data_IF_403473933517
#
_entry.id   IF_403473933517
#
_cell.length_a   1.000
_cell.length_b   1.000
_cell.length_c   1.000
_cell.angle_alpha   90.00
_cell.angle_beta   90.00
_cell.angle_gamma   90.00
#
_symmetry.space_group_name_H-M   'P 1'
#
loop_
_entity.id
_entity.type
_entity.pdbx_description
1 polymer ?
#
# COMPACT_ATOMS: atom_id res chain seq x y z
N UNK A 1 -51.74 51.05 6.70
CA UNK A 1 -51.96 49.15 6.45
C UNK A 1 -50.50 49.45 4.89
N UNK A 2 -49.61 48.77 5.61
CA UNK A 2 -48.28 49.12 5.26
C UNK A 2 -48.22 47.61 4.62
N UNK A 3 -48.92 46.85 3.58
CA UNK A 3 -48.75 46.12 2.73
C UNK A 3 -47.55 45.67 2.29
N UNK A 4 -46.32 45.39 2.89
CA UNK A 4 -45.32 45.02 2.77
C UNK A 4 -45.24 43.90 1.64
N UNK A 5 -45.44 44.32 0.45
CA UNK A 5 -45.50 43.29 -0.64
C UNK A 5 -44.28 42.76 -0.43
N UNK A 6 -43.91 41.47 -0.32
CA UNK A 6 -42.72 40.54 -0.91
C UNK A 6 -42.27 40.23 -2.01
N UNK A 7 -42.13 41.55 -3.20
CA UNK A 7 -41.45 40.82 -4.47
C UNK A 7 -40.49 39.42 -4.59
N UNK A 8 -41.53 38.87 -5.12
CA UNK A 8 -40.81 37.53 -5.57
C UNK A 8 -39.99 37.65 -6.87
N UNK A 9 -38.83 37.80 -6.48
CA UNK A 9 -37.44 38.04 -7.09
C UNK A 9 -37.42 36.85 -8.14
N UNK A 10 -38.06 36.89 -9.53
CA UNK A 10 -37.80 36.20 -10.54
C UNK A 10 -36.29 35.62 -10.67
N UNK A 11 -36.23 34.11 -10.06
CA UNK A 11 -34.32 33.92 -10.49
C UNK A 11 -34.10 34.14 -12.17
N UNK A 12 -32.65 34.47 -12.12
CA UNK A 12 -32.22 34.38 -13.38
C UNK A 12 -31.93 33.49 -13.93
N UNK A 13 -31.70 32.99 -15.49
CA UNK A 13 -31.47 32.22 -16.18
C UNK A 13 -29.84 31.30 -15.38
N UNK A 14 -29.16 32.47 -15.03
CA UNK A 14 -27.91 31.62 -14.23
C UNK A 14 -28.12 30.76 -13.01
N UNK A 15 -29.27 31.11 -12.30
CA UNK A 15 -29.59 31.13 -10.74
C UNK A 15 -30.13 29.76 -10.75
N UNK A 16 -31.23 29.79 -12.13
CA UNK A 16 -31.99 27.95 -12.36
C UNK A 16 -31.07 27.19 -12.94
N UNK A 17 -29.96 27.61 -13.72
CA UNK A 17 -28.95 26.41 -14.32
C UNK A 17 -27.98 26.24 -13.13
N UNK A 18 -27.53 26.62 -12.01
CA UNK A 18 -26.99 26.94 -10.97
C UNK A 18 -28.05 25.33 -10.19
N UNK A 19 -28.80 26.11 -10.34
CA UNK A 19 -29.69 25.21 -8.89
C UNK A 19 -29.98 23.35 -9.34
N UNK A 20 -30.24 23.26 -10.37
CA UNK A 20 -30.12 21.94 -11.27
C UNK A 20 -28.86 21.12 -11.14
N UNK A 21 -27.91 22.04 -11.37
CA UNK A 21 -26.46 21.17 -11.21
C UNK A 21 -26.49 21.02 -9.83
N UNK A 22 -26.50 21.93 -8.74
CA UNK A 22 -26.30 21.78 -7.60
C UNK A 22 -27.17 20.99 -7.08
N UNK A 23 -28.19 20.54 -7.85
CA UNK A 23 -29.32 19.12 -7.26
C UNK A 23 -29.02 18.07 -7.96
N UNK A 24 -28.48 17.92 -8.93
CA UNK A 24 -27.67 16.97 -9.73
C UNK A 24 -26.72 16.66 -8.69
N UNK A 25 -25.47 17.51 -8.68
CA UNK A 25 -24.20 17.32 -7.64
C UNK A 25 -24.73 16.65 -6.21
N UNK A 26 -25.80 16.88 -5.56
CA UNK A 26 -26.31 16.56 -4.55
C UNK A 26 -26.88 15.10 -4.43
N UNK A 27 -27.60 14.42 -5.60
CA UNK A 27 -27.85 13.46 -5.53
C UNK A 27 -27.18 12.52 -5.97
N UNK A 28 -25.63 12.52 -6.97
CA UNK A 28 -24.35 11.86 -7.16
C UNK A 28 -23.65 11.96 -5.32
N UNK A 29 -23.50 13.03 -4.27
CA UNK A 29 -23.30 12.71 -3.26
C UNK A 29 -24.20 11.57 -2.95
N UNK A 30 -24.87 11.71 -2.58
CA UNK A 30 -26.23 10.45 -2.12
C UNK A 30 -25.89 9.64 -2.61
N UNK A 31 -26.32 8.75 -3.79
CA UNK A 31 -25.43 7.67 -4.34
C UNK A 31 -24.03 6.94 -3.97
N UNK A 32 -23.06 8.06 -4.08
CA UNK A 32 -21.82 7.73 -3.55
C UNK A 32 -21.75 7.21 -1.81
N UNK A 33 -22.81 8.31 -0.90
CA UNK A 33 -22.58 8.04 0.57
C UNK A 33 -23.10 6.11 0.52
N UNK A 34 -24.44 6.12 -0.08
CA UNK A 34 -25.75 4.73 -0.33
C UNK A 34 -24.34 3.68 -0.44
N UNK A 35 -23.44 3.93 -1.79
CA UNK A 35 -22.56 3.10 -2.38
C UNK A 35 -21.59 2.67 -0.96
N UNK A 36 -20.51 3.72 -0.29
CA UNK A 36 -19.57 3.30 0.88
C UNK A 36 -20.38 2.72 2.08
N UNK A 37 -21.85 3.14 2.40
CA UNK A 37 -22.32 2.35 3.61
C UNK A 37 -22.53 0.85 3.28
N UNK A 38 -22.94 0.65 1.85
CA UNK A 38 -22.73 -1.13 1.38
C UNK A 38 -22.02 -1.93 1.53
N UNK A 39 -20.80 -0.52 0.88
CA UNK A 39 -19.38 -1.50 0.94
C UNK A 39 -19.15 -2.02 2.58
N UNK A 40 -19.59 -0.93 3.61
CA UNK A 40 -18.94 -1.20 4.92
C UNK A 40 -19.80 -2.19 5.54
N UNK A 41 -21.10 -2.40 5.38
CA UNK A 41 -21.62 -3.70 5.50
C UNK A 41 -21.21 -4.69 4.87
N UNK A 42 -20.99 -5.12 3.62
CA UNK A 42 -20.42 -6.19 3.48
C UNK A 42 -19.09 -6.39 4.04
N UNK A 43 -18.40 -5.28 3.98
CA UNK A 43 -17.03 -5.55 5.15
C UNK A 43 -17.21 -6.01 6.43
N UNK A 44 -18.37 -5.49 6.81
CA UNK A 44 -18.92 -6.26 8.63
C UNK A 44 -19.23 -7.14 8.52
N UNK A 45 -19.79 -8.24 7.60
CA UNK A 45 -20.27 -8.90 7.35
C UNK A 45 -19.47 -10.43 7.84
N UNK A 46 -19.98 -11.47 8.98
CA UNK A 46 -19.10 -12.48 9.37
C UNK A 46 -18.55 -13.51 8.40
N UNK A 47 -16.97 -14.25 8.75
CA UNK A 47 -16.44 -15.55 7.87
C UNK A 47 -17.52 -16.35 8.35
N UNK A 48 -17.77 -17.17 7.68
CA UNK A 48 -18.25 -18.51 7.81
C UNK A 48 -17.69 -19.77 7.35
N UNK A 49 -17.32 -20.86 8.06
CA UNK A 49 -16.83 -21.95 7.77
C UNK A 49 -17.23 -22.75 6.62
N UNK A 50 -16.69 -23.11 5.75
CA UNK A 50 -16.53 -24.16 4.58
C UNK A 50 -17.26 -25.04 5.94
N UNK A 51 -17.99 -25.91 4.71
CA UNK A 51 -18.37 -27.59 4.95
C UNK A 51 -17.13 -28.24 4.95
N UNK A 52 -16.91 -28.30 3.64
CA UNK A 52 -15.07 -28.53 2.92
C UNK A 52 -14.15 -27.76 2.93
N UNK A 53 -13.28 -27.99 3.50
CA UNK A 53 -12.42 -26.90 3.28
C UNK A 53 -11.14 -27.37 1.95
N UNK A 54 -10.96 -26.93 1.15
CA UNK A 54 -10.06 -27.05 0.41
C UNK A 54 -9.02 -25.92 -0.06
N UNK A 55 -7.86 -27.26 -0.48
CA UNK A 55 -7.32 -26.57 -1.05
C UNK A 55 -6.95 -25.15 -2.21
N UNK A 56 -6.25 -23.83 -2.46
CA UNK A 56 -6.51 -23.32 -2.96
C UNK A 56 -5.45 -23.09 -3.59
N UNK A 57 -3.69 -23.55 -2.92
CA UNK A 57 -2.50 -23.42 -3.54
C UNK A 57 -2.02 -23.78 -2.78
N UNK A 58 -0.67 -23.41 -2.79
CA UNK A 58 0.42 -23.58 -1.75
C UNK A 58 1.28 -22.05 -1.27
N UNK A 59 1.52 -22.37 0.01
CA UNK A 59 1.97 -21.25 1.13
C UNK A 59 3.35 -21.65 1.44
N UNK A 60 4.71 -20.42 1.32
CA UNK A 60 5.88 -21.02 1.90
C UNK A 60 6.20 -19.83 2.94
N UNK A 61 6.70 -20.20 4.39
CA UNK A 61 6.79 -18.68 5.34
C UNK A 61 8.36 -19.62 6.13
N UNK A 62 8.70 -18.73 6.71
CA UNK A 62 9.85 -19.10 7.76
C UNK A 62 9.56 -19.94 8.68
N UNK A 63 10.09 -20.96 9.26
CA UNK A 63 10.31 -21.40 10.08
C UNK A 63 11.13 -21.58 10.69
N UNK A 64 11.78 -21.88 12.08
CA UNK A 64 12.70 -21.96 13.01
C UNK A 64 13.48 -23.01 12.43
N UNK A 65 14.82 -23.48 12.26
CA UNK A 65 15.42 -24.40 11.69
C UNK A 65 15.49 -25.44 13.38
N UNK A 66 15.33 -26.55 12.99
CA UNK A 66 15.39 -27.69 14.13
C UNK A 66 16.86 -27.55 15.56
N UNK A 67 17.76 -27.09 14.78
CA UNK A 67 18.54 -27.17 15.79
C UNK A 67 18.47 -25.65 16.67
N UNK A 68 18.62 -24.42 16.34
CA UNK A 68 17.79 -23.44 16.57
C UNK A 68 16.85 -23.71 17.77
N UNK A 69 15.79 -24.50 17.30
CA UNK A 69 14.58 -24.97 18.24
C UNK A 69 15.11 -25.58 19.70
N UNK A 70 16.06 -26.68 19.42
CA UNK A 70 16.46 -27.33 20.72
C UNK A 70 17.20 -26.55 21.74
N UNK A 71 17.92 -25.68 21.39
CA UNK A 71 18.38 -24.88 21.78
C UNK A 71 18.00 -23.74 22.84
N UNK A 72 18.88 -23.15 23.72
CA UNK A 72 18.37 -22.47 24.88
C UNK A 72 17.85 -21.21 24.30
N UNK A 73 18.07 -20.40 23.59
CA UNK A 73 17.34 -19.26 22.79
C UNK A 73 15.91 -19.27 21.69
N UNK A 74 15.86 -20.82 21.75
CA UNK A 74 14.57 -21.18 20.97
C UNK A 74 13.26 -20.35 21.62
N UNK A 75 13.07 -19.87 22.10
CA UNK A 75 11.91 -19.07 22.81
C UNK A 75 12.13 -17.95 22.57
N UNK A 76 13.06 -17.52 22.24
CA UNK A 76 13.47 -15.98 21.75
C UNK A 76 12.85 -15.85 20.40
N UNK A 77 14.07 -16.71 19.75
CA UNK A 77 13.70 -16.38 17.87
C UNK A 77 12.57 -16.64 17.69
N UNK A 78 10.94 -17.91 18.37
CA UNK A 78 10.13 -18.26 17.94
C UNK A 78 9.02 -17.07 18.26
N UNK A 79 9.66 -15.99 19.48
CA UNK A 79 8.61 -15.08 19.86
C UNK A 79 9.16 -13.75 18.50
N UNK A 80 10.35 -13.68 18.07
CA UNK A 80 10.65 -12.79 16.71
C UNK A 80 10.34 -13.04 15.41
N UNK A 81 9.74 -14.69 15.40
CA UNK A 81 8.99 -15.24 14.32
C UNK A 81 8.09 -14.44 13.26
N UNK A 82 6.99 -14.14 14.20
CA UNK A 82 5.89 -13.59 13.74
C UNK A 82 6.31 -12.06 13.61
N UNK A 83 7.02 -11.96 13.94
CA UNK A 83 7.17 -10.22 13.67
C UNK A 83 8.18 -9.70 12.53
N UNK A 84 8.78 -10.69 11.98
CA UNK A 84 9.50 -11.18 10.90
C UNK A 84 9.17 -11.54 9.72
N UNK A 85 8.27 -12.58 9.80
CA UNK A 85 7.75 -13.49 8.87
C UNK A 85 7.34 -13.26 7.49
N UNK A 86 7.85 -13.65 6.36
CA UNK A 86 6.94 -13.05 5.47
C UNK A 86 6.24 -14.23 4.83
N UNK A 87 5.01 -14.47 4.14
CA UNK A 87 4.11 -15.15 3.58
C UNK A 87 3.98 -15.16 2.12
N UNK A 88 4.93 -16.30 0.95
CA UNK A 88 3.94 -15.81 0.15
C UNK A 88 3.11 -17.26 -0.67
N UNK A 89 2.08 -16.51 -0.92
CA UNK A 89 0.84 -17.35 -1.84
C UNK A 89 1.36 -17.82 -3.29
N UNK A 90 1.41 -19.24 -3.75
CA UNK A 90 1.74 -19.73 -5.02
C UNK A 90 0.51 -20.98 -5.81
N UNK A 91 -0.16 -20.93 -6.87
CA UNK A 91 -0.46 -21.81 -7.32
C UNK A 91 0.10 -23.38 -7.20
N UNK A 92 1.57 -23.11 -7.63
CA UNK A 92 2.04 -24.17 -7.48
C UNK A 92 3.09 -24.50 -6.41
N UNK A 93 3.10 -25.56 -5.88
CA UNK A 93 4.46 -26.27 -5.03
C UNK A 93 5.81 -25.52 -5.26
N UNK A 94 6.30 -25.20 -6.50
CA UNK A 94 7.65 -24.90 -7.25
C UNK A 94 8.09 -23.45 -7.20
N UNK A 95 6.97 -22.62 -6.42
CA UNK A 95 7.02 -20.98 -6.55
C UNK A 95 8.32 -20.64 -7.67
N UNK A 96 8.03 -20.75 -8.68
CA UNK A 96 8.77 -20.59 -9.63
C UNK A 96 8.41 -19.59 -10.59
N UNK A 97 9.09 -17.96 -10.43
CA UNK A 97 8.54 -17.43 -11.88
C UNK A 97 8.48 -17.13 -12.96
N UNK A 98 7.54 -17.20 -14.42
CA UNK A 98 8.07 -16.91 -15.12
C UNK A 98 8.81 -15.84 -15.54
N UNK A 99 10.00 -15.74 -16.16
CA UNK A 99 11.30 -14.75 -16.51
C UNK A 99 11.35 -14.66 -18.15
N UNK A 100 11.29 -13.44 -18.83
CA UNK A 100 12.03 -13.62 -20.55
C UNK A 100 13.08 -12.97 -19.97
N UNK A 101 13.62 -13.59 -21.20
CA UNK A 101 15.33 -13.27 -21.10
C UNK A 101 15.37 -13.49 -22.92
N UNK A 102 15.48 -12.09 -23.85
CA UNK A 102 16.59 -12.67 -25.17
C UNK A 102 15.00 -12.91 -25.95
N UNK A 103 13.64 -13.09 -25.84
CA UNK A 103 12.40 -12.98 -26.53
C UNK A 103 12.12 -14.87 -25.87
N UNK A 104 12.88 -15.43 -25.25
CA UNK A 104 12.35 -16.60 -24.88
C UNK A 104 12.24 -16.38 -23.21
N UNK A 105 11.14 -17.48 -22.89
CA UNK A 105 10.25 -17.58 -21.52
C UNK A 105 11.63 -18.81 -20.81
N UNK A 106 11.65 -18.29 -19.43
CA UNK A 106 12.34 -19.29 -18.52
C UNK A 106 11.70 -19.50 -17.11
N UNK A 107 12.06 -20.39 -16.32
CA UNK A 107 11.16 -20.41 -15.08
C UNK A 107 12.50 -20.38 -13.68
N UNK A 108 12.64 -19.37 -12.96
CA UNK A 108 13.38 -18.91 -12.24
C UNK A 108 12.86 -18.89 -10.73
N UNK A 109 13.24 -19.57 -9.11
CA UNK A 109 12.57 -19.85 -8.03
C UNK A 109 13.08 -18.43 -7.56
N UNK A 110 11.54 -17.49 -7.43
CA UNK A 110 11.73 -16.55 -6.71
C UNK A 110 12.50 -16.79 -4.99
N UNK A 111 13.60 -15.72 -4.68
CA UNK A 111 13.96 -15.83 -3.48
C UNK A 111 13.09 -15.11 -2.65
N UNK A 112 12.74 -15.59 -1.56
CA UNK A 112 12.05 -14.77 -0.33
C UNK A 112 12.94 -14.83 0.83
N UNK A 113 12.67 -13.54 1.24
CA UNK A 113 13.47 -12.91 2.46
C UNK A 113 12.79 -12.79 3.33
N UNK A 114 13.43 -12.65 5.12
CA UNK A 114 12.25 -12.37 5.91
C UNK A 114 12.46 -10.79 6.30
N UNK A 115 11.44 -10.22 6.70
CA UNK A 115 10.77 -8.39 6.58
C UNK A 115 12.33 -7.80 7.03
N UNK A 116 12.32 -7.06 6.02
CA UNK A 116 13.48 -5.79 6.38
C UNK A 116 12.45 -4.52 6.75
N UNK A 117 13.19 -4.15 8.20
CA UNK A 117 12.77 -2.56 8.25
C UNK A 117 13.54 -1.17 7.53
N UNK A 118 12.34 -0.34 6.77
CA UNK A 118 12.85 1.00 6.54
C UNK A 118 13.17 1.73 8.58
N UNK A 119 13.86 2.85 7.71
CA UNK A 119 14.16 4.30 8.20
C UNK A 119 13.25 4.67 9.69
N UNK A 120 12.18 4.64 8.73
CA UNK A 120 10.44 5.31 9.31
C UNK A 120 10.10 3.64 10.40
N UNK A 121 10.20 2.76 9.70
CA UNK A 121 9.50 1.31 10.19
C UNK A 121 10.26 1.45 11.76
N UNK A 122 11.15 1.40 11.65
CA UNK A 122 12.30 1.25 12.91
C UNK A 122 12.15 2.18 13.78
N UNK A 123 12.19 3.03 13.65
CA UNK A 123 11.53 4.40 14.43
C UNK A 123 10.28 4.47 15.02
N UNK A 124 9.43 4.07 14.38
CA UNK A 124 8.03 4.02 15.03
C UNK A 124 7.56 2.99 15.82
N UNK A 125 8.35 1.68 15.06
CA UNK A 125 8.40 0.28 16.35
C UNK A 125 6.82 0.01 16.21
N UNK A 126 5.87 0.00 15.16
CA UNK A 126 4.42 -0.32 14.79
C UNK A 126 4.63 -1.94 15.33
N UNK A 127 5.80 -2.78 14.95
CA UNK A 127 5.92 -4.14 15.43
C UNK A 127 6.12 -4.38 17.06
N UNK A 128 6.68 -3.91 17.71
CA UNK A 128 6.79 -3.58 19.12
C UNK A 128 8.08 -4.87 19.27
N UNK A 129 9.44 -4.39 18.68
CA UNK A 129 10.31 -5.54 18.70
C UNK A 129 11.21 -4.99 20.18
N UNK A 130 11.40 -5.69 20.74
CA UNK A 130 12.74 -5.58 22.47
C UNK A 130 13.82 -4.98 21.71
N UNK A 131 14.14 -4.37 22.83
CA UNK A 131 15.40 -4.00 22.67
C UNK A 131 16.94 -4.98 22.47
N UNK A 132 16.70 -6.20 22.77
CA UNK A 132 16.91 -7.48 22.70
C UNK A 132 17.31 -8.02 21.35
N UNK A 133 15.60 -7.69 20.70
CA UNK A 133 15.42 -8.37 19.14
C UNK A 133 16.08 -7.07 18.22
N UNK A 134 16.52 -6.38 18.55
CA UNK A 134 16.72 -5.29 18.06
C UNK A 134 18.08 -5.59 17.47
N UNK A 135 19.18 -5.76 18.73
CA UNK A 135 20.58 -6.09 18.32
C UNK A 135 20.83 -7.23 17.03
N UNK A 136 19.54 -8.27 17.28
CA UNK A 136 19.77 -9.38 15.59
C UNK A 136 19.65 -8.73 14.60
N UNK A 137 19.69 -6.92 14.11
CA UNK A 137 19.88 -6.19 13.11
C UNK A 137 21.08 -5.37 12.87
N UNK A 138 21.01 -5.58 11.55
CA UNK A 138 22.19 -4.27 11.15
C UNK A 138 21.57 -3.47 10.33
N UNK A 139 21.97 -2.36 10.32
CA UNK A 139 21.97 -1.29 9.14
C UNK A 139 22.88 -1.42 8.11
N UNK A 140 22.02 -1.25 6.92
CA UNK A 140 22.66 -1.27 5.85
C UNK A 140 21.81 -0.85 4.56
N UNK A 141 23.21 0.30 3.89
CA UNK A 141 22.52 1.06 2.86
C UNK A 141 22.39 0.53 1.87
N UNK A 142 21.02 0.13 1.23
CA UNK A 142 20.24 -0.55 -0.25
C UNK A 142 19.99 0.70 -1.59
N UNK A 143 20.58 0.94 -2.24
CA UNK A 143 20.41 1.58 -3.31
C UNK A 143 19.23 0.80 -4.28
N UNK A 144 17.67 1.90 -3.89
CA UNK A 144 16.48 1.31 -4.50
C UNK A 144 16.91 1.78 -5.96
N UNK A 145 16.62 0.90 -6.97
CA UNK A 145 16.48 0.98 -8.13
C UNK A 145 14.98 1.83 -8.53
N UNK A 146 14.08 1.85 -8.13
CA UNK A 146 12.38 1.75 -8.42
C UNK A 146 13.13 3.36 -7.99
N UNK A 147 13.52 3.89 -6.95
CA UNK A 147 13.35 5.61 -6.24
C UNK A 147 14.81 6.66 -6.85
N UNK A 148 15.56 5.31 -7.30
CA UNK A 148 16.85 5.71 -7.63
C UNK A 148 17.56 6.28 -6.52
N UNK A 149 17.73 5.74 -5.46
CA UNK A 149 18.75 6.99 -4.05
C UNK A 149 18.55 5.36 -3.27
N UNK A 150 19.64 5.80 -2.16
CA UNK A 150 20.34 5.21 -1.46
C UNK A 150 18.76 5.34 -0.06
N UNK A 151 18.39 3.87 0.36
CA UNK A 151 17.90 3.82 1.59
C UNK A 151 17.88 3.10 2.25
N UNK A 152 18.39 3.51 3.96
CA UNK A 152 18.94 2.78 4.55
C UNK A 152 17.82 1.88 5.03
N UNK A 153 18.22 0.60 5.35
CA UNK A 153 17.22 -0.36 5.92
C UNK A 153 17.86 -1.42 7.16
N UNK A 154 17.28 -2.17 7.87
CA UNK A 154 17.41 -2.67 8.77
C UNK A 154 17.15 -4.36 8.84
N UNK A 155 18.52 -5.41 8.19
CA UNK A 155 18.54 -5.91 7.84
C UNK A 155 18.47 -7.63 9.27
N UNK A 156 18.19 -8.88 9.52
CA UNK A 156 18.51 -9.82 9.81
C UNK A 156 20.23 -9.54 9.83
N UNK A 157 20.46 -9.87 10.77
CA UNK A 157 22.14 -10.88 10.74
C UNK A 157 22.10 -11.92 10.57
N UNK A 158 21.12 -12.70 11.18
CA UNK A 158 21.20 -14.11 11.40
C UNK A 158 20.12 -14.84 10.69
N UNK A 159 20.09 -14.31 9.59
CA UNK A 159 18.65 -15.30 8.57
C UNK A 159 18.84 -17.08 8.23
N UNK A 160 19.73 -17.41 8.40
CA UNK A 160 20.18 -18.69 8.17
C UNK A 160 19.78 -19.61 9.49
N UNK A 161 19.30 -18.95 10.76
CA UNK A 161 18.22 -19.53 11.55
C UNK A 161 16.82 -19.95 11.05
N UNK A 162 16.91 -19.53 10.42
CA UNK A 162 15.21 -19.81 9.59
C UNK A 162 14.85 -20.40 8.20
N UNK A 163 14.43 -21.03 8.07
CA UNK A 163 14.24 -22.46 7.26
C UNK A 163 12.66 -22.01 6.11
N UNK A 164 12.71 -21.71 5.10
CA UNK A 164 11.75 -21.99 4.05
C UNK A 164 11.04 -23.28 4.16
N UNK A 165 9.45 -23.46 4.93
CA UNK A 165 8.55 -24.31 4.68
C UNK A 165 7.45 -24.11 3.86
N UNK A 166 7.31 -24.87 3.00
CA UNK A 166 6.25 -25.39 1.86
C UNK A 166 5.15 -25.74 2.71
N UNK A 167 3.77 -25.36 2.73
CA UNK A 167 2.75 -26.12 3.16
C UNK A 167 1.33 -25.62 2.17
N UNK A 168 0.72 -26.73 2.12
CA UNK A 168 -0.69 -26.39 1.59
C UNK A 168 -1.24 -25.27 2.06
N UNK A 169 -1.86 -24.12 1.06
CA UNK A 169 -2.93 -22.95 1.36
C UNK A 169 -4.07 -23.49 1.45
N UNK A 170 -4.89 -23.68 2.75
CA UNK A 170 -6.20 -24.00 2.96
C UNK A 170 -7.19 -22.91 3.37
N UNK A 171 -8.04 -23.17 2.53
CA UNK A 171 -8.86 -22.10 2.38
C UNK A 171 -10.13 -23.24 3.51
N UNK A 172 -10.92 -22.49 4.76
CA UNK A 172 -11.46 -22.97 5.79
C UNK A 172 -12.69 -22.26 5.42
N UNK A 173 -12.80 -20.79 5.48
CA UNK A 173 -13.68 -20.08 5.88
C UNK A 173 -13.58 -18.99 4.69
N UNK A 174 -15.59 -18.31 4.46
CA UNK A 174 -15.60 -17.43 2.77
C UNK A 174 -16.52 -16.35 3.80
N UNK A 175 -16.00 -15.61 3.48
CA UNK A 175 -16.81 -14.09 3.67
C UNK A 175 -18.73 -14.32 3.53
N UNK A 176 -19.59 -14.54 4.22
CA UNK A 176 -20.84 -14.43 4.06
C UNK A 176 -21.47 -13.29 3.36
N UNK A 177 -22.01 -13.87 2.35
CA UNK A 177 -22.90 -13.01 1.18
C UNK A 177 -24.43 -12.82 1.35
N UNK A 178 -24.48 -11.69 1.22
CA UNK A 178 -25.62 -11.33 1.31
C UNK A 178 -26.35 -10.69 0.12
N UNK A 179 -27.42 -10.76 -0.33
CA UNK A 179 -27.92 -11.17 -1.53
C UNK A 179 -28.32 -9.44 -1.83
N UNK A 180 -29.57 -8.98 -0.97
CA UNK A 180 -29.84 -7.70 -1.12
C UNK A 180 -28.71 -6.84 -0.61
N UNK A 181 -27.62 -6.86 -0.24
CA UNK A 181 -26.35 -5.71 -0.26
C UNK A 181 -25.96 -5.79 -1.88
N UNK A 182 -25.52 -7.17 -2.08
CA UNK A 182 -25.00 -7.56 -3.55
C UNK A 182 -25.90 -7.23 -4.60
N UNK A 183 -27.13 -7.07 -4.47
CA UNK A 183 -28.30 -6.34 -5.88
C UNK A 183 -28.40 -4.81 -5.53
N UNK A 184 -28.18 -4.25 -4.30
CA UNK A 184 -28.57 -2.86 -4.44
C UNK A 184 -26.98 -2.46 -4.87
N UNK A 185 -25.81 -3.05 -4.60
CA UNK A 185 -24.04 -2.27 -5.15
C UNK A 185 -24.19 -2.25 -6.31
N UNK A 186 -24.37 -3.91 -7.14
CA UNK A 186 -25.01 -4.05 -8.47
C UNK A 186 -25.74 -3.18 -9.45
N UNK A 187 -26.90 -2.35 -8.92
CA UNK A 187 -27.79 -1.59 -9.44
C UNK A 187 -26.60 -0.46 -9.37
N UNK A 188 -26.15 0.34 -8.18
CA UNK A 188 -25.54 1.57 -8.16
C UNK A 188 -24.37 1.80 -8.72
N UNK A 189 -23.37 0.51 -8.90
CA UNK A 189 -22.89 0.44 -10.25
C UNK A 189 -22.74 0.44 -11.86
N UNK A 190 -23.63 -0.62 -11.93
CA UNK A 190 -24.11 -0.23 -13.13
C UNK A 190 -25.07 0.78 -13.56
N UNK A 191 -25.70 2.07 -12.88
CA UNK A 191 -26.06 2.79 -13.11
C UNK A 191 -24.85 4.03 -13.13
N UNK A 192 -23.64 4.20 -11.86
CA UNK A 192 -22.82 4.76 -12.86
C UNK A 192 -21.77 4.22 -13.85
N UNK A 193 -21.54 3.38 -14.27
CA UNK A 193 -21.02 3.20 -15.12
C UNK A 193 -21.88 3.28 -16.70
N UNK A 194 -23.14 3.16 -16.74
CA UNK A 194 -23.77 3.38 -18.22
C UNK A 194 -23.79 5.17 -18.24
N UNK A 195 -23.95 5.31 -17.17
CA UNK A 195 -24.03 6.94 -17.09
C UNK A 195 -22.60 8.16 -17.19
N UNK A 196 -21.41 6.93 -17.25
CA UNK A 196 -20.48 7.61 -16.99
C UNK A 196 -20.32 9.08 -15.99
N UNK A 197 -20.75 8.53 -14.42
CA UNK A 197 -21.03 9.39 -13.34
C UNK A 197 -19.60 9.34 -12.39
N UNK A 198 -19.08 8.05 -12.43
CA UNK A 198 -17.53 7.79 -11.56
C UNK A 198 -16.61 9.21 -11.98
N UNK A 199 -16.14 9.81 -12.69
CA UNK A 199 -15.37 10.86 -12.63
C UNK A 199 -15.96 12.06 -11.83
N UNK A 200 -17.32 12.23 -12.16
CA UNK A 200 -17.83 13.57 -11.09
C UNK A 200 -18.34 13.31 -10.02
N UNK A 201 -18.45 12.00 -9.60
CA UNK A 201 -18.24 11.58 -8.32
C UNK A 201 -17.13 11.92 -7.18
N UNK A 202 -16.28 11.69 -8.68
CA UNK A 202 -14.44 11.44 -7.50
C UNK A 202 -14.39 12.76 -7.57
N UNK A 203 -14.85 13.65 -8.51
CA UNK A 203 -14.30 14.76 -8.01
C UNK A 203 -15.08 15.65 -6.81
N UNK A 204 -16.18 15.21 -6.50
CA UNK A 204 -17.33 16.02 -5.75
C UNK A 204 -17.04 15.24 -4.15
N UNK A 205 -16.63 14.19 -4.17
CA UNK A 205 -16.54 13.41 -2.95
C UNK A 205 -14.61 13.28 -2.17
N UNK A 206 -13.94 13.41 -3.12
CA UNK A 206 -12.28 13.29 -2.82
C UNK A 206 -11.95 14.63 -3.80
N UNK A 207 -12.15 15.46 -4.07
CA UNK A 207 -12.09 16.75 -4.73
C UNK A 207 -10.90 16.28 -5.80
N UNK A 208 -10.30 17.50 -6.28
CA UNK A 208 -9.50 16.99 -7.46
C UNK A 208 -8.14 16.41 -7.12
N UNK A 209 -7.88 15.44 -7.05
CA UNK A 209 -6.94 14.21 -6.76
C UNK A 209 -5.46 15.23 -7.65
N UNK A 210 -4.64 15.28 -6.17
CA UNK A 210 -3.55 16.22 -6.75
C UNK A 210 -2.52 14.97 -6.90
N UNK A 211 -2.14 14.93 -7.89
CA UNK A 211 -0.67 13.60 -8.44
C UNK A 211 0.24 14.48 -7.95
N UNK A 212 0.44 13.79 -6.71
CA UNK A 212 1.45 13.58 -5.79
C UNK A 212 2.77 13.33 -6.42
N UNK A 213 3.06 13.26 -7.79
CA UNK A 213 4.30 12.70 -8.94
C UNK A 213 5.52 13.95 -8.87
N UNK A 214 6.29 13.53 -8.02
CA UNK A 214 7.03 14.40 -8.10
C UNK A 214 7.83 15.76 -7.05
N UNK A 215 7.89 15.54 -5.32
CA UNK A 215 8.13 15.99 -4.71
C UNK A 215 9.15 15.48 -3.70
N UNK A 216 10.04 14.72 -4.02
CA UNK A 216 10.97 14.11 -3.40
C UNK A 216 12.69 13.82 -3.63
N UNK A 217 12.98 14.29 -5.65
CA UNK A 217 13.72 14.10 -5.58
C UNK A 217 14.10 15.45 -6.56
N UNK A 218 15.44 16.53 -6.80
CA UNK A 218 15.44 17.10 -7.59
C UNK A 218 16.05 16.21 -9.06
N UNK A 219 15.49 16.52 -9.82
CA UNK A 219 15.57 15.82 -11.76
C UNK A 219 16.70 16.24 -11.93
N UNK A 220 17.42 14.98 -12.57
CA UNK A 220 19.02 14.78 -12.49
C UNK A 220 19.39 16.17 -13.60
N UNK A 221 18.45 16.41 -14.58
CA UNK A 221 18.77 17.84 -15.50
C UNK A 221 18.90 19.30 -14.42
N UNK A 222 18.05 18.71 -13.08
CA UNK A 222 18.07 20.49 -12.03
C UNK A 222 19.16 19.96 -11.30
N UNK A 223 20.30 18.96 -11.32
CA UNK A 223 21.06 18.74 -10.37
C UNK A 223 22.38 19.73 -10.85
N UNK A 224 22.09 21.11 -10.23
CA UNK A 224 22.93 22.35 -10.46
C UNK A 224 24.35 21.63 -9.70
N UNK A 225 25.34 21.19 -10.47
CA UNK A 225 26.78 21.11 -9.72
C UNK A 225 27.22 22.16 -8.75
N UNK A 226 26.57 23.40 -9.47
CA UNK A 226 27.48 24.99 -8.36
C UNK A 226 26.54 25.20 -7.41
N UNK A 227 25.65 24.30 -6.79
CA UNK A 227 24.80 24.68 -5.63
C UNK A 227 25.41 24.24 -4.34
N UNK A 228 26.18 23.68 -4.71
CA UNK A 228 27.20 23.17 -3.50
C UNK A 228 28.53 23.66 -3.06
N UNK A 229 29.20 24.86 -3.80
CA UNK A 229 30.35 25.62 -3.98
C UNK A 229 30.02 26.30 -3.25
N UNK A 230 30.91 27.17 -2.12
CA UNK A 230 30.62 28.66 -1.77
C UNK A 230 30.69 29.39 -2.73
N UNK A 231 30.04 30.27 -3.09
CA UNK A 231 30.41 31.66 -3.78
C UNK A 231 31.81 31.91 -3.84
N UNK A 232 32.61 31.98 -2.61
CA UNK A 232 34.17 31.84 -2.70
C UNK A 232 35.22 30.91 -3.00
N UNK A 233 34.58 29.52 -3.38
CA UNK A 233 35.38 28.69 -3.73
C UNK A 233 36.69 28.31 -4.74
N UNK A 234 36.68 29.23 -5.30
CA UNK A 234 37.41 29.87 -6.39
C UNK A 234 38.40 30.44 -5.91
N UNK A 235 38.15 31.69 -4.72
CA UNK A 235 38.75 32.42 -4.56
C UNK A 235 39.92 31.57 -3.49
N UNK A 236 39.05 30.50 -2.28
CA UNK A 236 39.76 29.48 -1.43
C UNK A 236 41.12 29.29 -2.18
N UNK A 237 40.52 28.49 -3.29
CA UNK A 237 41.38 27.38 -4.15
C UNK A 237 42.77 28.74 -4.41
N UNK A 238 42.69 29.85 -4.76
CA UNK A 238 43.68 30.60 -5.41
C UNK A 238 44.74 31.05 -4.19
N UNK A 239 43.98 31.40 -3.09
CA UNK A 239 45.10 31.95 -1.78
C UNK A 239 45.70 30.05 -1.20
N UNK A 240 45.22 29.32 -1.46
CA UNK A 240 45.71 27.58 -1.10
C UNK A 240 46.73 27.28 -1.91
N UNK A 241 47.06 27.72 -3.20
CA UNK A 241 48.30 27.58 -4.04
C UNK A 241 49.38 28.82 -3.85
N UNK A 242 49.37 29.59 -3.06
CA UNK A 242 50.07 30.96 -3.22
C UNK A 242 50.92 30.71 -1.15
N UNK A 243 50.64 29.49 -0.65
CA UNK A 243 51.26 29.04 0.37
C UNK A 243 51.56 27.75 0.43
#
# INVERSE_FOLDING_TARGET
MDTHQWNCRIRSARQKKRIVKTDRDKQLIKLQKRREELYQQQMSLPMVPLQQPYQRGWKRLFVLRDDVKRSASAQFYEALLPKINTIQFHYDKTFKKKKRRKKRYGYEIKQQLLRDFSTHSWKVNRVALTDEEKTCFTQVEIFDIKTKCNEIRYVLTEPWRYVLKIAPHMVTHVKMKDLDLERELGYIETHIDVNHLGPRINLLSYGRSYRWKNRFVERTKYHNRFKKLSKYAGKEAYLASEG
#
